data_IF_747523337696
#
_entry.id   IF_747523337696
#
_cell.length_a   1.000
_cell.length_b   1.000
_cell.length_c   1.000
_cell.angle_alpha   90.00
_cell.angle_beta   90.00
_cell.angle_gamma   90.00
#
_symmetry.space_group_name_H-M   'P 1'
#
loop_
_entity.id
_entity.type
_entity.pdbx_description
1 polymer ?
#
# COMPACT_ATOMS: atom_id res chain seq x y z
N UNK A 1 -19.91 -54.38 -27.80
CA UNK A 1 -19.41 -53.28 -27.34
C UNK A 1 -20.06 -51.94 -27.47
N UNK A 2 -19.50 -51.01 -26.51
CA UNK A 2 -20.64 -50.16 -26.72
C UNK A 2 -20.88 -48.74 -26.96
N UNK A 3 -22.87 -48.48 -27.35
CA UNK A 3 -23.21 -47.70 -27.80
C UNK A 3 -22.80 -46.25 -27.22
N UNK A 4 -22.37 -44.82 -28.77
CA UNK A 4 -22.71 -43.56 -28.23
C UNK A 4 -24.05 -43.35 -27.66
N UNK A 5 -24.61 -42.71 -26.22
CA UNK A 5 -25.08 -41.74 -26.45
C UNK A 5 -24.98 -40.75 -25.10
N UNK A 6 -25.67 -39.49 -25.50
CA UNK A 6 -26.25 -38.17 -24.16
C UNK A 6 -25.33 -38.05 -23.59
N UNK A 7 -24.66 -36.98 -24.17
CA UNK A 7 -24.06 -35.75 -23.74
C UNK A 7 -25.89 -34.90 -24.15
N UNK A 8 -26.40 -35.11 -22.32
CA UNK A 8 -27.53 -34.93 -21.93
C UNK A 8 -27.44 -34.12 -20.54
N UNK A 9 -26.46 -32.92 -20.30
CA UNK A 9 -26.27 -32.67 -18.84
C UNK A 9 -25.58 -31.08 -19.03
N UNK A 10 -25.45 -30.63 -20.30
CA UNK A 10 -25.38 -29.29 -20.74
C UNK A 10 -26.16 -28.18 -20.74
N UNK A 11 -26.92 -28.07 -21.04
CA UNK A 11 -28.53 -26.76 -21.26
C UNK A 11 -29.35 -26.46 -19.88
N UNK A 12 -28.99 -26.96 -18.35
CA UNK A 12 -29.92 -27.09 -17.64
C UNK A 12 -29.55 -25.73 -16.46
N UNK A 13 -27.89 -25.15 -16.34
CA UNK A 13 -27.82 -24.52 -15.48
C UNK A 13 -26.63 -23.64 -16.54
N UNK A 14 -27.09 -22.35 -16.44
CA UNK A 14 -26.54 -21.40 -16.90
C UNK A 14 -25.29 -20.83 -15.82
N UNK A 15 -24.10 -21.56 -16.03
CA UNK A 15 -22.82 -21.56 -15.37
C UNK A 15 -21.92 -20.94 -16.56
N UNK A 16 -22.25 -19.36 -16.83
CA UNK A 16 -20.56 -18.51 -17.21
C UNK A 16 -19.66 -19.08 -15.90
N UNK A 17 -18.42 -20.23 -16.36
CA UNK A 17 -17.92 -19.97 -15.56
C UNK A 17 -16.82 -18.91 -15.76
N UNK A 18 -17.52 -17.64 -14.51
CA UNK A 18 -16.61 -16.58 -13.90
C UNK A 18 -15.76 -16.94 -13.41
N UNK A 19 -14.79 -16.56 -13.45
CA UNK A 19 -13.24 -17.07 -12.45
C UNK A 19 -13.82 -16.40 -11.25
N UNK A 20 -13.73 -17.66 -10.13
CA UNK A 20 -14.31 -17.21 -9.06
C UNK A 20 -12.83 -16.74 -8.68
N UNK A 21 -13.36 -15.31 -8.05
CA UNK A 21 -13.04 -14.67 -6.75
C UNK A 21 -12.18 -13.57 -7.27
N UNK A 22 -11.89 -13.00 -7.38
CA UNK A 22 -10.78 -11.84 -7.42
C UNK A 22 -11.78 -11.11 -6.15
N UNK A 23 -11.61 -11.24 -5.09
CA UNK A 23 -12.35 -10.82 -3.47
C UNK A 23 -12.16 -9.23 -3.99
N UNK A 24 -12.91 -8.37 -3.34
CA UNK A 24 -12.81 -6.70 -3.43
C UNK A 24 -11.23 -6.40 -3.00
N UNK A 25 -10.34 -5.32 -3.02
CA UNK A 25 -9.41 -5.09 -2.27
C UNK A 25 -9.45 -4.56 -0.85
N UNK A 26 -8.73 -4.68 -0.31
CA UNK A 26 -9.09 -3.72 1.26
C UNK A 26 -8.64 -2.86 1.10
N UNK A 27 -8.74 -1.49 1.86
CA UNK A 27 -8.41 -0.69 2.31
C UNK A 27 -7.34 -0.40 3.28
N UNK A 28 -6.71 0.25 2.82
CA UNK A 28 -5.21 0.33 4.19
C UNK A 28 -5.48 1.43 4.74
N UNK A 29 -5.50 1.42 6.10
CA UNK A 29 -5.40 3.27 7.03
C UNK A 29 -4.42 2.91 7.54
N UNK A 30 -4.44 4.38 8.37
CA UNK A 30 -3.31 4.44 9.63
C UNK A 30 -4.10 5.01 10.45
N UNK A 31 -3.59 4.46 11.47
CA UNK A 31 -3.94 5.11 13.11
C UNK A 31 -3.28 6.05 13.80
N UNK A 32 -3.36 6.66 15.25
CA UNK A 32 -2.16 7.56 15.71
C UNK A 32 -1.81 6.70 16.47
N UNK A 33 -2.03 5.49 16.59
CA UNK A 33 -0.38 4.67 16.83
C UNK A 33 0.26 3.95 15.94
N UNK A 34 0.08 4.45 14.72
CA UNK A 34 1.09 4.25 13.65
C UNK A 34 2.37 5.00 13.26
N UNK A 35 2.84 5.34 14.61
CA UNK A 35 4.07 6.30 14.51
C UNK A 35 4.83 7.06 13.28
N UNK A 36 3.63 7.66 13.09
CA UNK A 36 3.98 8.90 12.37
C UNK A 36 5.10 9.72 12.53
N UNK A 37 5.73 9.99 13.26
CA UNK A 37 7.02 10.66 14.02
C UNK A 37 8.29 9.51 12.80
N UNK A 38 8.04 8.68 12.71
CA UNK A 38 8.94 7.70 12.07
C UNK A 38 9.22 8.14 10.23
N UNK A 39 7.75 8.25 10.00
CA UNK A 39 7.52 8.94 8.29
C UNK A 39 8.24 10.11 8.70
N UNK A 40 7.89 10.96 9.44
CA UNK A 40 8.60 12.43 9.44
C UNK A 40 9.90 12.52 9.66
N UNK A 41 10.48 11.83 10.38
CA UNK A 41 12.22 11.23 10.38
C UNK A 41 12.76 11.19 9.22
N UNK A 42 12.09 9.90 8.63
CA UNK A 42 12.73 9.97 7.18
C UNK A 42 12.52 10.55 6.26
N UNK A 43 11.36 11.23 5.90
CA UNK A 43 11.22 12.52 5.26
C UNK A 43 12.35 13.27 5.63
N UNK A 44 12.73 13.59 6.92
CA UNK A 44 13.83 14.87 6.92
C UNK A 44 15.42 13.98 6.80
N UNK A 45 15.32 12.78 6.85
CA UNK A 45 16.60 12.22 6.72
C UNK A 45 16.74 12.35 4.58
N UNK A 46 15.68 12.77 4.22
CA UNK A 46 15.93 13.06 2.65
C UNK A 46 15.79 14.14 2.38
N UNK A 47 16.47 15.30 3.17
CA UNK A 47 16.37 16.77 3.37
C UNK A 47 14.52 17.39 2.79
N UNK A 48 13.65 16.60 2.91
CA UNK A 48 12.41 16.90 2.53
C UNK A 48 11.67 18.32 3.36
N UNK A 49 11.35 19.18 2.40
CA UNK A 49 10.75 20.09 3.26
C UNK A 49 9.28 20.81 3.11
N UNK A 50 8.47 21.26 3.78
CA UNK A 50 7.31 22.13 3.16
C UNK A 50 6.92 21.94 2.27
N UNK A 51 5.49 21.63 2.19
CA UNK A 51 4.96 21.84 0.40
C UNK A 51 5.63 21.07 -0.66
N UNK A 52 6.80 20.15 -0.12
CA UNK A 52 7.14 19.53 -1.08
C UNK A 52 6.23 17.83 -1.34
N UNK A 53 6.38 17.65 -3.03
CA UNK A 53 6.00 16.31 -3.38
C UNK A 53 6.75 15.61 -4.04
N UNK A 54 6.80 14.32 -3.58
CA UNK A 54 8.20 13.53 -4.41
C UNK A 54 7.30 12.13 -4.71
N UNK A 55 7.74 11.39 -5.53
CA UNK A 55 7.33 9.98 -6.27
C UNK A 55 8.35 9.23 -5.83
N UNK A 56 7.84 8.43 -4.44
CA UNK A 56 8.91 7.66 -3.60
C UNK A 56 8.57 5.92 -3.43
N UNK A 57 9.19 4.89 -2.75
CA UNK A 57 8.90 4.22 -2.50
C UNK A 57 9.46 4.02 -0.72
N UNK A 58 9.02 3.20 -0.04
CA UNK A 58 8.80 3.22 1.02
C UNK A 58 9.04 1.45 1.89
N UNK A 59 10.00 1.81 2.55
CA UNK A 59 10.68 -0.05 3.03
C UNK A 59 10.91 0.08 4.46
N UNK A 60 11.10 -1.17 5.34
CA UNK A 60 9.85 -1.87 5.18
C UNK A 60 8.79 -0.79 5.76
N UNK A 61 7.17 -1.36 5.47
CA UNK A 61 6.48 -0.65 6.30
C UNK A 61 5.62 -2.05 6.86
N UNK A 62 4.45 -1.70 8.23
CA UNK A 62 4.07 -3.46 8.19
C UNK A 62 2.87 -2.81 8.35
N UNK A 63 2.19 -4.42 7.57
CA UNK A 63 0.54 -4.45 7.72
C UNK A 63 0.02 -5.09 8.72
N UNK A 64 -0.75 -4.43 9.60
CA UNK A 64 -1.72 -5.54 10.92
C UNK A 64 -2.88 -5.68 10.30
N UNK A 65 -3.80 -6.54 10.83
CA UNK A 65 -4.88 -6.59 10.49
C UNK A 65 -6.06 -6.19 12.22
N UNK A 66 -6.17 -5.38 12.43
CA UNK A 66 -7.01 -4.45 13.35
C UNK A 66 -8.56 -4.54 13.39
N UNK A 67 -9.48 -4.80 13.75
CA UNK A 67 -10.94 -5.01 13.87
C UNK A 67 -11.62 -4.84 12.70
N UNK A 68 -10.75 -5.80 11.89
CA UNK A 68 -11.42 -5.84 10.38
C UNK A 68 -11.30 -4.91 9.51
N UNK A 69 -9.96 -3.94 9.74
CA UNK A 69 -9.38 -2.95 8.69
C UNK A 69 -7.88 -3.60 8.56
N UNK A 70 -7.37 -3.00 7.47
CA UNK A 70 -6.13 -3.24 7.14
C UNK A 70 -4.76 -1.97 7.66
N UNK A 71 -4.11 -2.16 8.78
CA UNK A 71 -3.72 -0.93 9.54
C UNK A 71 -2.08 -0.96 8.87
N UNK A 72 -1.54 0.13 8.53
CA UNK A 72 -0.13 0.23 8.20
C UNK A 72 0.57 1.13 9.40
N UNK A 73 1.38 0.41 9.45
CA UNK A 73 2.33 0.70 10.66
C UNK A 73 3.85 1.37 9.87
N UNK A 74 4.52 3.11 10.40
CA UNK A 74 5.58 3.26 10.00
C UNK A 74 7.09 2.68 10.54
N UNK A 75 6.75 2.08 12.08
CA UNK A 75 7.70 1.49 12.86
C UNK A 75 9.13 0.39 12.29
N UNK A 76 8.77 -0.13 11.60
CA UNK A 76 9.46 -0.82 11.52
C UNK A 76 10.38 -0.17 9.66
N UNK A 77 9.87 1.08 9.51
CA UNK A 77 10.61 1.99 8.23
C UNK A 77 11.72 2.26 7.97
N UNK A 78 12.46 1.45 7.57
CA UNK A 78 14.00 1.85 7.21
C UNK A 78 14.36 3.52 6.62
N UNK A 79 13.57 3.06 4.89
CA UNK A 79 14.12 4.13 3.86
C UNK A 79 12.80 4.55 3.37
N UNK A 80 13.41 6.13 2.97
CA UNK A 80 12.25 6.40 1.88
C UNK A 80 13.46 6.53 0.75
N UNK A 81 13.10 6.15 -0.57
CA UNK A 81 13.57 6.33 -1.54
C UNK A 81 12.80 6.87 -2.63
N UNK A 82 14.02 8.42 -2.99
CA UNK A 82 13.01 9.21 -4.12
C UNK A 82 13.20 8.75 -5.02
N UNK A 83 12.01 8.16 -5.73
CA UNK A 83 12.74 8.18 -7.08
C UNK A 83 12.28 9.69 -8.07
N UNK A 84 11.81 10.18 -7.56
CA UNK A 84 11.23 12.17 -8.40
C UNK A 84 11.06 12.77 -7.18
N UNK A 85 11.36 14.15 -7.26
CA UNK A 85 10.64 15.31 -7.19
C UNK A 85 9.32 15.90 -7.95
N UNK A 86 8.45 15.64 -7.52
CA UNK A 86 7.07 16.47 -8.49
C UNK A 86 6.79 17.48 -8.12
N UNK A 87 7.04 18.29 -7.45
CA UNK A 87 6.81 19.30 -6.74
C UNK A 87 8.29 19.99 -5.34
N UNK A 88 8.83 20.89 -5.99
CA UNK A 88 9.54 21.04 -4.72
C UNK A 88 8.86 21.74 -3.63
N UNK A 89 9.37 21.77 -2.44
CA UNK A 89 9.40 22.46 -0.95
C UNK A 89 9.84 23.74 -0.88
N UNK A 90 9.26 24.73 0.16
CA UNK A 90 10.18 26.06 0.43
C UNK A 90 10.33 25.93 1.36
N UNK A 91 11.55 25.52 1.93
CA UNK A 91 11.89 24.93 3.13
C UNK A 91 11.40 24.85 4.74
N UNK A 92 10.63 24.78 4.38
CA UNK A 92 9.63 24.79 5.82
C UNK A 92 9.78 23.84 6.48
N UNK A 93 9.12 23.37 7.99
CA UNK A 93 9.01 22.63 8.52
C UNK A 93 8.28 21.27 8.25
N UNK A 94 8.32 20.05 7.83
CA UNK A 94 7.46 18.76 7.93
C UNK A 94 6.45 19.13 9.08
N UNK A 95 5.02 18.89 8.54
CA UNK A 95 4.18 18.45 9.41
C UNK A 95 4.53 17.67 10.55
N UNK A 96 3.45 17.39 11.28
CA UNK A 96 3.64 16.48 12.22
C UNK A 96 3.13 15.11 12.15
N UNK A 97 1.50 15.14 11.88
CA UNK A 97 0.11 14.52 11.67
C UNK A 97 0.28 13.36 10.17
N UNK A 98 0.03 12.44 9.91
CA UNK A 98 -0.02 11.57 8.49
C UNK A 98 -1.32 11.47 8.44
N UNK A 99 -1.62 11.00 7.53
CA UNK A 99 -2.51 10.53 6.67
C UNK A 99 -2.12 9.57 5.65
N UNK A 100 -3.24 8.82 5.10
CA UNK A 100 -3.21 7.77 3.67
C UNK A 100 -3.89 7.57 3.06
N UNK A 101 -3.75 8.03 1.54
CA UNK A 101 -4.97 7.96 0.47
C UNK A 101 -4.88 7.00 -0.80
N UNK A 102 -6.29 6.47 -0.92
CA UNK A 102 -5.79 5.56 -2.18
C UNK A 102 -5.59 4.18 -1.99
N UNK A 103 -4.43 3.69 -1.06
CA UNK A 103 -4.33 2.72 -0.79
C UNK A 103 -4.59 1.49 -0.32
N UNK A 104 -5.02 0.70 -1.11
CA UNK A 104 -5.44 -1.05 -1.08
C UNK A 104 -4.64 -1.99 -1.36
N UNK A 105 -5.27 -3.47 -0.75
CA UNK A 105 -4.32 -4.23 -0.78
C UNK A 105 -5.15 -5.46 -1.55
N UNK A 106 -4.84 -6.47 -2.44
CA UNK A 106 -5.46 -7.46 -2.36
C UNK A 106 -5.81 -7.90 -1.27
N UNK A 107 -6.81 -9.05 -1.81
CA UNK A 107 -8.06 -9.95 -0.27
C UNK A 107 -7.17 -10.73 0.46
N UNK A 108 -6.00 -11.55 -0.75
CA UNK A 108 -5.12 -12.80 -0.34
C UNK A 108 -3.50 -12.03 0.18
N UNK A 109 -3.07 -11.14 0.40
CA UNK A 109 -2.62 -10.77 1.40
C UNK A 109 -2.71 -10.19 2.83
N UNK A 110 -1.51 -10.55 3.47
CA UNK A 110 -1.11 -11.36 4.71
C UNK A 110 -0.87 -10.18 5.79
N UNK A 111 -1.24 -10.06 6.44
CA UNK A 111 -0.27 -9.02 7.66
C UNK A 111 1.52 -9.48 7.91
N UNK A 112 1.90 -8.43 7.86
CA UNK A 112 3.53 -8.67 7.67
C UNK A 112 4.43 -7.22 7.07
N UNK A 113 5.87 -7.72 6.66
CA UNK A 113 6.11 -6.40 6.30
C UNK A 113 6.28 -6.66 4.61
N UNK A 114 6.33 -5.08 4.50
CA UNK A 114 6.32 -4.86 2.52
C UNK A 114 6.60 -3.53 2.49
N UNK A 115 7.24 -3.47 1.17
CA UNK A 115 7.59 -2.75 -0.05
C UNK A 115 6.57 -1.65 -0.35
N UNK A 116 6.26 -0.32 -0.14
CA UNK A 116 5.23 -0.20 -0.93
C UNK A 116 5.72 0.73 -1.81
N UNK A 117 5.87 0.44 -3.25
CA UNK A 117 6.26 1.21 -4.19
C UNK A 117 5.60 2.43 -4.91
N UNK A 118 6.18 3.01 -5.36
CA UNK A 118 5.68 4.18 -6.64
C UNK A 118 4.29 4.64 -5.63
N UNK A 119 4.46 5.90 -4.81
CA UNK A 119 3.38 6.17 -3.64
C UNK A 119 4.22 7.60 -4.32
N UNK A 120 3.19 9.02 -3.33
CA UNK A 120 3.36 10.32 -3.79
C UNK A 120 3.31 10.43 -2.20
N UNK A 121 4.67 10.87 -1.43
CA UNK A 121 4.23 11.53 -0.84
C UNK A 121 4.27 12.94 -0.85
N UNK A 122 4.28 13.75 0.58
CA UNK A 122 3.58 15.41 0.46
C UNK A 122 3.71 15.69 1.87
N UNK A 123 4.59 16.51 2.20
CA UNK A 123 4.60 17.51 3.36
C UNK A 123 3.46 18.88 3.18
N UNK A 124 2.52 18.81 3.16
CA UNK A 124 1.64 20.03 2.96
C UNK A 124 0.70 20.33 4.11
N UNK A 125 0.67 20.86 4.69
CA UNK A 125 -0.01 20.67 5.92
C UNK A 125 -0.38 19.18 6.93
N UNK A 126 -0.30 18.33 6.37
CA UNK A 126 -0.47 16.86 7.14
C UNK A 126 0.67 16.07 5.79
N UNK A 127 1.49 15.30 6.53
CA UNK A 127 2.19 14.43 5.87
C UNK A 127 1.18 13.38 5.15
N UNK A 128 1.55 13.24 3.77
CA UNK A 128 0.27 12.32 2.96
C UNK A 128 1.17 11.54 2.45
N UNK A 129 0.37 10.06 2.37
CA UNK A 129 1.17 8.96 1.15
C UNK A 129 -0.01 8.64 0.96
N UNK A 130 0.10 8.89 -0.65
CA UNK A 130 -1.11 8.59 -1.70
C UNK A 130 -0.55 6.91 -2.60
N UNK A 131 -1.62 6.53 -2.87
CA UNK A 131 -1.64 5.69 -4.31
C UNK A 131 -1.26 6.29 -5.42
N UNK A 132 -0.68 6.20 -6.40
CA UNK A 132 -0.91 5.93 -7.58
C UNK A 132 -1.38 4.64 -8.26
N UNK A 133 -1.02 5.16 -9.65
CA UNK A 133 -2.09 3.92 -10.48
C UNK A 133 -0.68 2.81 -10.63
N UNK A 134 0.40 3.20 -10.68
CA UNK A 134 1.30 2.04 -10.42
C UNK A 134 1.76 1.73 -8.96
N UNK A 135 1.31 2.10 -7.80
CA UNK A 135 1.32 1.47 -6.67
C UNK A 135 1.33 0.27 -6.51
N UNK A 136 2.19 -0.58 -6.24
CA UNK A 136 2.54 -2.11 -5.59
C UNK A 136 3.15 -2.10 -4.68
N UNK A 137 2.84 -3.50 -4.12
CA UNK A 137 2.95 -4.12 -2.50
C UNK A 137 3.65 -5.47 -2.86
N UNK A 138 5.11 -5.37 -2.18
CA UNK A 138 5.97 -6.23 -2.36
C UNK A 138 6.22 -6.79 -0.83
N UNK A 139 6.62 -8.05 -0.76
CA UNK A 139 6.87 -9.02 0.69
C UNK A 139 8.32 -8.04 1.05
N UNK A 140 8.86 -7.83 1.88
CA UNK A 140 9.83 -7.13 2.53
C UNK A 140 10.35 -8.17 3.24
N UNK A 141 11.55 -8.72 2.78
CA UNK A 141 12.43 -9.45 3.54
C UNK A 141 12.99 -9.84 4.84
N UNK A 142 12.53 -10.28 5.60
CA UNK A 142 13.52 -10.05 7.35
C UNK A 142 15.25 -10.43 6.55
N UNK A 143 15.96 -9.26 6.40
CA UNK A 143 16.96 -9.41 6.39
C UNK A 143 17.66 -9.74 8.00
N UNK A 144 17.87 -10.73 8.67
CA UNK A 144 18.48 -10.81 9.89
C UNK A 144 19.64 -10.32 9.50
N UNK A 145 19.96 -9.49 10.39
CA UNK A 145 21.22 -8.69 10.43
C UNK A 145 21.70 -9.35 12.16
#
# INVERSE_FOLDING_TARGET
MKMQYLSFFRSLFGAKEQPSGAGKPKRVIITSSSQPEVLHKRMREKEMSHGETVKADLSPVRLERSYGKMVMYFCPMKSIEVLETLSPGDGGSIPALAKVEGLTIPKDFKPGLYKLKNVTVTSNGTMQVKATEQTTWEVAEVEWV
#
